data_IF_592382067309
#
_entry.id   IF_592382067309
#
_cell.length_a   1.000
_cell.length_b   1.000
_cell.length_c   1.000
_cell.angle_alpha   90.00
_cell.angle_beta   90.00
_cell.angle_gamma   90.00
#
_symmetry.space_group_name_H-M   'P 1'
#
loop_
_entity.id
_entity.type
_entity.pdbx_description
1 polymer ?
#
# COMPACT_ATOMS: atom_id res chain seq x y z
N UNK A 1 -32.27 -9.33 -19.73
CA UNK A 1 -33.18 -8.54 -18.93
C UNK A 1 -34.45 -7.62 -19.41
N UNK A 2 -34.74 -8.09 -20.55
CA UNK A 2 -35.50 -7.41 -21.16
C UNK A 2 -37.31 -7.71 -21.13
N UNK A 3 -37.27 -8.77 -20.06
CA UNK A 3 -38.58 -9.77 -20.01
C UNK A 3 -39.29 -9.24 -18.61
N UNK A 4 -38.54 -8.68 -17.50
CA UNK A 4 -39.32 -7.99 -16.32
C UNK A 4 -39.89 -6.87 -17.03
N UNK A 5 -39.38 -5.81 -17.35
CA UNK A 5 -40.34 -4.65 -17.88
C UNK A 5 -41.55 -4.57 -18.11
N UNK A 6 -41.48 -5.72 -19.36
CA UNK A 6 -43.10 -6.27 -20.38
C UNK A 6 -43.97 -6.57 -19.35
N UNK A 7 -43.55 -7.29 -18.21
CA UNK A 7 -44.34 -7.68 -17.17
C UNK A 7 -45.34 -6.63 -15.91
N UNK A 8 -44.57 -5.66 -15.93
CA UNK A 8 -44.96 -4.83 -15.29
C UNK A 8 -45.82 -3.35 -15.67
N UNK A 9 -46.48 -3.57 -16.89
CA UNK A 9 -46.83 -2.69 -17.84
C UNK A 9 -48.17 -3.73 -18.25
N UNK A 10 -48.37 -4.99 -17.98
CA UNK A 10 -49.46 -5.58 -18.25
C UNK A 10 -51.00 -6.09 -17.00
N UNK A 11 -50.42 -5.21 -15.67
CA UNK A 11 -50.98 -5.52 -14.65
C UNK A 11 -52.01 -4.25 -14.38
N UNK A 12 -51.98 -3.19 -15.01
CA UNK A 12 -53.03 -2.35 -15.09
C UNK A 12 -54.85 -2.64 -15.77
N UNK A 13 -55.75 -2.83 -14.99
CA UNK A 13 -56.56 -3.28 -15.92
C UNK A 13 -57.68 -1.86 -16.02
N UNK A 14 -58.12 -1.54 -16.75
CA UNK A 14 -59.15 0.02 -17.31
C UNK A 14 -60.46 -0.56 -16.83
N UNK A 15 -61.12 -1.02 -15.86
CA UNK A 15 -62.68 -0.60 -15.79
C UNK A 15 -63.41 -0.40 -14.21
N UNK A 16 -63.45 0.63 -14.10
CA UNK A 16 -64.82 1.52 -13.48
C UNK A 16 -64.73 2.44 -13.73
N UNK A 17 -66.12 3.00 -14.44
CA UNK A 17 -66.45 3.78 -15.10
C UNK A 17 -67.10 4.88 -13.55
N UNK A 18 -67.30 6.43 -14.41
CA UNK A 18 -68.12 7.07 -13.77
C UNK A 18 -67.41 8.31 -12.17
N UNK A 19 -66.91 9.45 -13.17
CA UNK A 19 -67.26 10.82 -12.42
C UNK A 19 -66.66 11.26 -13.70
N UNK A 20 -67.68 11.97 -14.52
CA UNK A 20 -67.27 13.16 -15.05
C UNK A 20 -66.80 14.44 -14.45
N UNK A 21 -65.73 14.63 -14.98
CA UNK A 21 -65.14 16.29 -15.20
C UNK A 21 -64.17 16.63 -14.41
N UNK A 22 -62.99 17.13 -15.13
CA UNK A 22 -61.92 17.21 -14.69
C UNK A 22 -60.59 16.33 -15.03
N UNK A 23 -60.95 15.51 -16.45
CA UNK A 23 -59.47 15.03 -16.24
C UNK A 23 -58.33 15.76 -17.29
N UNK A 24 -57.56 16.85 -16.47
CA UNK A 24 -56.15 17.52 -16.97
C UNK A 24 -55.63 16.12 -17.49
N UNK A 25 -55.82 16.01 -18.88
CA UNK A 25 -54.62 14.95 -19.21
C UNK A 25 -53.69 15.13 -19.13
N UNK A 26 -53.09 15.07 -18.34
CA UNK A 26 -51.16 14.84 -18.05
C UNK A 26 -50.76 14.45 -19.24
N UNK A 27 -50.47 14.56 -20.23
CA UNK A 27 -50.48 13.27 -21.34
C UNK A 27 -48.86 12.43 -21.37
N UNK A 28 -49.41 11.17 -21.08
CA UNK A 28 -48.71 10.17 -20.94
C UNK A 28 -47.55 9.93 -21.14
N UNK A 29 -47.21 10.99 -22.15
CA UNK A 29 -45.88 11.19 -23.29
C UNK A 29 -44.65 11.60 -22.67
N UNK A 30 -45.79 12.69 -21.24
CA UNK A 30 -44.85 13.13 -20.34
C UNK A 30 -43.68 12.50 -18.95
N UNK A 31 -44.30 11.41 -19.07
CA UNK A 31 -44.19 10.51 -17.87
C UNK A 31 -43.22 9.85 -18.25
N UNK A 32 -43.19 9.24 -19.70
CA UNK A 32 -42.16 8.39 -20.42
C UNK A 32 -40.86 8.98 -20.41
N UNK A 33 -41.27 10.19 -21.18
CA UNK A 33 -39.70 11.26 -21.25
C UNK A 33 -38.87 11.87 -20.57
N UNK A 34 -39.72 11.89 -19.11
CA UNK A 34 -39.27 11.82 -17.95
C UNK A 34 -38.31 11.13 -17.20
N UNK A 35 -38.69 9.50 -17.51
CA UNK A 35 -38.51 8.28 -17.00
C UNK A 35 -36.99 8.15 -17.89
N UNK A 36 -37.05 7.79 -19.20
CA UNK A 36 -36.00 8.40 -20.51
C UNK A 36 -35.00 9.29 -19.97
N UNK A 37 -35.06 10.47 -19.43
CA UNK A 37 -34.16 11.55 -19.40
C UNK A 37 -33.28 11.21 -18.15
N UNK A 38 -34.15 10.67 -16.82
CA UNK A 38 -34.02 10.15 -15.37
C UNK A 38 -32.46 8.66 -15.90
N UNK A 39 -33.04 8.00 -16.76
CA UNK A 39 -32.35 6.76 -17.18
C UNK A 39 -31.41 7.04 -17.84
N UNK A 40 -31.20 8.02 -18.89
CA UNK A 40 -30.33 8.64 -19.81
C UNK A 40 -29.32 9.00 -18.32
N UNK A 41 -29.42 10.45 -17.90
CA UNK A 41 -28.64 11.12 -17.16
C UNK A 41 -27.85 9.69 -15.78
N UNK A 42 -28.49 9.14 -14.67
CA UNK A 42 -28.11 7.64 -14.70
C UNK A 42 -26.85 7.16 -15.52
N UNK A 43 -27.49 6.52 -16.33
CA UNK A 43 -26.56 6.10 -17.29
C UNK A 43 -25.02 6.91 -17.70
N UNK A 44 -25.34 7.82 -17.74
CA UNK A 44 -24.43 8.89 -17.97
C UNK A 44 -23.42 9.26 -16.96
N UNK A 45 -23.91 9.25 -15.75
CA UNK A 45 -22.91 9.29 -14.58
C UNK A 45 -22.17 7.84 -14.20
N UNK A 46 -22.69 7.17 -14.60
CA UNK A 46 -22.57 4.87 -14.62
C UNK A 46 -21.15 5.25 -15.53
N UNK A 47 -21.15 5.97 -17.17
CA UNK A 47 -20.67 5.60 -17.69
C UNK A 47 -19.36 6.49 -17.60
N UNK A 48 -19.51 7.70 -16.99
CA UNK A 48 -18.30 8.72 -16.22
C UNK A 48 -17.69 7.96 -14.95
N UNK A 49 -18.54 7.87 -14.56
CA UNK A 49 -17.56 6.99 -13.35
C UNK A 49 -16.91 6.10 -13.75
N UNK A 50 -17.13 5.13 -14.54
CA UNK A 50 -16.73 4.08 -15.29
C UNK A 50 -15.14 4.60 -15.91
N UNK A 51 -15.34 5.34 -16.80
CA UNK A 51 -14.59 5.78 -17.83
C UNK A 51 -13.41 6.84 -17.02
N UNK A 52 -13.67 7.28 -15.72
CA UNK A 52 -12.56 7.86 -14.43
C UNK A 52 -11.93 7.14 -13.14
N UNK A 53 -13.07 5.96 -13.54
CA UNK A 53 -12.35 4.72 -12.93
C UNK A 53 -11.30 3.86 -13.74
N UNK A 54 -11.56 3.95 -15.20
CA UNK A 54 -10.23 3.05 -16.38
C UNK A 54 -9.36 3.69 -16.11
N UNK A 55 -9.59 5.11 -16.18
CA UNK A 55 -8.11 6.18 -16.21
C UNK A 55 -7.38 6.26 -15.57
N UNK A 56 -7.92 6.11 -14.02
CA UNK A 56 -7.48 5.64 -12.72
C UNK A 56 -6.16 4.77 -12.85
N UNK A 57 -6.88 3.63 -13.01
CA UNK A 57 -6.35 2.12 -13.25
C UNK A 57 -5.33 2.22 -13.75
N UNK A 58 -5.49 2.86 -15.22
CA UNK A 58 -4.44 2.89 -16.42
C UNK A 58 -3.00 3.77 -15.59
N UNK A 59 -3.64 5.26 -15.08
CA UNK A 59 -2.84 5.85 -14.87
C UNK A 59 -2.08 5.67 -13.31
N UNK A 60 -1.93 4.50 -12.46
CA UNK A 60 -1.56 3.74 -11.47
C UNK A 60 -1.29 2.25 -11.80
N UNK A 61 -1.11 2.13 -12.91
CA UNK A 61 -1.11 0.75 -13.11
C UNK A 61 -0.07 -0.12 -12.75
N UNK A 62 1.54 0.66 -12.52
CA UNK A 62 2.53 0.66 -11.77
C UNK A 62 2.77 -0.13 -10.47
N UNK A 63 1.22 0.25 -10.25
CA UNK A 63 1.31 0.13 -8.53
C UNK A 63 0.95 -1.41 -8.27
N UNK A 64 1.34 -2.12 -9.44
CA UNK A 64 0.91 -3.68 -9.40
C UNK A 64 2.58 -4.04 -8.66
N UNK A 65 3.26 -3.51 -8.37
CA UNK A 65 4.85 -3.93 -7.99
C UNK A 65 4.62 -3.81 -6.68
N UNK A 66 3.77 -3.47 -5.90
CA UNK A 66 3.63 -3.43 -4.62
C UNK A 66 2.65 -4.38 -4.22
N UNK A 67 2.51 -5.60 -5.22
CA UNK A 67 1.72 -6.58 -4.51
C UNK A 67 3.31 -7.84 -4.24
N UNK A 68 4.47 -7.28 -4.71
CA UNK A 68 5.50 -7.87 -3.97
C UNK A 68 5.65 -8.25 -2.30
N UNK A 69 5.12 -6.56 -2.08
CA UNK A 69 4.64 -6.61 -0.42
C UNK A 69 3.75 -8.15 -0.10
N UNK A 70 2.54 -8.83 -0.50
CA UNK A 70 2.29 -9.54 -0.41
C UNK A 70 3.04 -10.93 -0.24
N UNK A 71 4.56 -11.51 -1.18
CA UNK A 71 5.19 -12.21 -0.91
C UNK A 71 6.27 -12.24 0.09
N UNK A 72 6.89 -10.64 0.48
CA UNK A 72 7.55 -10.35 1.41
C UNK A 72 7.49 -10.75 2.62
N UNK A 73 5.99 -10.14 3.31
CA UNK A 73 5.71 -9.58 4.31
C UNK A 73 5.77 -11.38 5.23
N UNK A 74 4.47 -12.34 4.25
CA UNK A 74 4.65 -13.43 5.17
C UNK A 74 6.04 -14.11 5.06
N UNK A 75 6.97 -14.26 3.84
CA UNK A 75 8.16 -14.81 4.23
C UNK A 75 9.46 -13.99 5.49
N UNK A 76 9.26 -12.91 5.14
CA UNK A 76 9.74 -12.00 6.58
C UNK A 76 9.22 -12.09 7.71
N UNK A 77 7.81 -12.13 7.79
CA UNK A 77 7.73 -12.77 9.59
C UNK A 77 7.65 -13.94 9.86
N UNK A 78 7.82 -15.10 8.57
CA UNK A 78 8.55 -16.17 9.22
C UNK A 78 9.67 -16.26 9.88
N UNK A 79 10.34 -15.82 9.00
CA UNK A 79 12.48 -15.58 9.27
C UNK A 79 11.90 -14.63 10.98
N UNK A 80 11.34 -13.62 11.34
CA UNK A 80 11.42 -13.12 12.56
C UNK A 80 10.76 -14.10 13.56
N UNK A 81 9.69 -14.78 13.16
CA UNK A 81 9.28 -15.89 14.30
C UNK A 81 10.30 -16.87 14.41
N UNK A 82 10.84 -17.57 14.02
CA UNK A 82 11.77 -18.69 13.59
C UNK A 82 12.99 -18.43 14.71
N UNK A 83 13.45 -17.31 14.96
CA UNK A 83 14.32 -16.65 16.21
C UNK A 83 15.29 -17.38 16.23
N UNK A 84 16.12 -18.38 15.45
CA UNK A 84 17.22 -19.17 15.36
C UNK A 84 18.36 -18.29 14.96
N UNK A 85 19.44 -18.43 15.93
CA UNK A 85 20.87 -17.69 15.29
C UNK A 85 21.63 -18.79 15.59
N UNK A 86 22.06 -19.23 14.25
CA UNK A 86 23.32 -20.03 14.25
C UNK A 86 24.67 -19.37 13.69
N UNK A 87 24.86 -18.12 13.74
CA UNK A 87 25.65 -17.34 13.06
C UNK A 87 25.59 -15.90 14.25
N UNK A 88 26.47 -15.67 15.24
CA UNK A 88 26.26 -14.49 15.94
C UNK A 88 27.07 -13.20 15.11
N UNK A 89 26.61 -12.21 14.57
CA UNK A 89 27.49 -11.50 14.13
C UNK A 89 28.02 -10.32 15.21
N UNK A 90 29.09 -10.65 15.27
CA UNK A 90 30.07 -9.15 16.03
C UNK A 90 31.61 -9.73 15.62
N UNK A 91 31.64 -7.79 15.74
CA UNK A 91 33.14 -6.92 15.45
C UNK A 91 33.53 -6.39 16.87
N UNK A 92 35.11 -6.76 16.80
CA UNK A 92 35.43 -6.16 17.55
C UNK A 92 35.58 -4.67 18.22
N UNK A 93 35.01 -3.84 16.93
CA UNK A 93 34.48 -2.29 17.44
C UNK A 93 33.25 -2.22 17.63
N UNK A 94 32.58 -3.19 17.94
CA UNK A 94 31.35 -3.15 18.24
C UNK A 94 31.09 -2.77 19.85
N UNK A 95 32.06 -3.65 20.62
CA UNK A 95 32.91 -3.13 21.80
C UNK A 95 33.07 -2.30 22.67
N UNK A 96 33.31 -0.97 21.21
CA UNK A 96 33.88 0.38 21.54
C UNK A 96 32.69 1.47 20.91
N UNK A 97 31.48 0.73 20.70
CA UNK A 97 30.87 1.61 20.21
C UNK A 97 29.38 1.73 21.49
N UNK A 98 29.71 2.94 21.94
CA UNK A 98 28.32 2.73 23.63
C UNK A 98 26.93 3.16 23.15
N UNK A 99 26.19 2.72 23.71
CA UNK A 99 24.62 2.71 23.44
C UNK A 99 24.29 4.03 23.31
N UNK A 100 23.87 4.68 22.37
CA UNK A 100 23.25 5.96 22.18
C UNK A 100 21.74 5.67 22.00
N UNK A 101 20.42 6.52 22.94
CA UNK A 101 18.98 6.29 22.73
C UNK A 101 18.86 7.42 21.08
N UNK A 102 19.90 8.41 21.19
CA UNK A 102 19.34 9.21 20.39
C UNK A 102 19.57 9.01 18.69
N UNK A 103 20.40 7.90 18.29
CA UNK A 103 20.69 7.35 17.53
C UNK A 103 18.94 6.46 17.00
N UNK A 104 17.63 6.78 17.58
CA UNK A 104 16.55 6.22 17.26
C UNK A 104 15.92 7.19 15.95
N UNK A 105 16.63 8.31 16.52
CA UNK A 105 15.61 9.43 15.52
C UNK A 105 16.30 9.12 13.98
N UNK A 106 17.71 9.10 13.73
CA UNK A 106 17.76 8.90 12.48
C UNK A 106 17.14 7.63 11.73
N UNK A 107 17.35 6.32 12.81
CA UNK A 107 16.46 5.44 12.33
C UNK A 107 14.72 5.43 12.17
N UNK A 108 14.27 6.03 12.57
CA UNK A 108 12.75 6.75 12.22
C UNK A 108 12.66 7.38 11.01
N UNK A 109 14.07 8.55 10.75
CA UNK A 109 13.65 9.08 9.85
C UNK A 109 14.24 8.76 8.10
N UNK A 110 14.94 7.54 8.93
CA UNK A 110 15.12 6.21 7.33
C UNK A 110 13.95 5.92 6.68
N UNK A 111 12.77 5.42 7.56
CA UNK A 111 11.34 4.27 7.25
C UNK A 111 10.59 6.16 6.05
N UNK A 112 10.64 6.94 6.95
CA UNK A 112 10.38 8.57 6.34
C UNK A 112 10.96 8.70 4.97
N UNK A 113 12.47 8.63 5.15
CA UNK A 113 13.33 8.71 3.93
C UNK A 113 12.63 7.56 2.41
N UNK A 114 12.68 6.67 2.79
CA UNK A 114 12.45 5.43 1.93
C UNK A 114 10.57 5.87 1.69
N UNK A 115 10.01 6.04 2.13
CA UNK A 115 8.50 6.49 2.15
C UNK A 115 8.20 7.66 1.05
N UNK A 116 9.04 8.66 1.00
CA UNK A 116 8.94 10.07 0.59
C UNK A 116 9.76 9.94 -1.04
N UNK A 117 10.41 9.12 -0.97
CA UNK A 117 11.24 8.64 -1.88
C UNK A 117 10.38 8.12 -3.14
N UNK A 118 9.59 7.06 -2.92
CA UNK A 118 9.10 5.86 -2.93
C UNK A 118 7.73 6.49 -3.35
N UNK A 119 7.23 7.21 -2.79
CA UNK A 119 6.10 8.06 -3.75
C UNK A 119 6.31 9.42 -4.26
N UNK A 120 7.06 9.95 -3.89
CA UNK A 120 7.98 10.92 -4.77
C UNK A 120 8.14 10.12 -6.50
N UNK A 121 8.60 9.42 -6.77
CA UNK A 121 9.02 8.74 -8.22
C UNK A 121 7.46 7.91 -8.16
N UNK A 122 6.66 7.46 -7.62
CA UNK A 122 5.32 6.94 -7.96
C UNK A 122 4.57 7.67 -8.37
N UNK A 123 4.60 9.33 -8.28
CA UNK A 123 3.22 10.08 -8.55
C UNK A 123 3.81 10.76 -9.91
N UNK A 124 5.37 11.19 -9.78
CA UNK A 124 6.21 11.61 -10.46
C UNK A 124 6.45 11.18 -11.89
N UNK A 125 7.47 9.94 -11.80
CA UNK A 125 8.03 9.37 -12.96
C UNK A 125 8.19 8.06 -12.57
N UNK A 126 7.40 7.54 -13.73
CA UNK A 126 7.19 5.76 -14.01
C UNK A 126 8.32 5.11 -14.28
N UNK A 127 9.34 5.63 -14.82
CA UNK A 127 10.47 4.58 -15.33
C UNK A 127 11.38 4.71 -13.81
N UNK A 128 11.40 6.07 -13.27
CA UNK A 128 12.53 6.01 -12.04
C UNK A 128 11.96 4.99 -10.76
N UNK A 129 10.93 5.02 -10.81
CA UNK A 129 9.61 4.60 -9.94
C UNK A 129 9.80 3.03 -10.09
N UNK A 130 10.10 2.42 -11.35
CA UNK A 130 10.58 1.07 -11.77
C UNK A 130 11.94 0.67 -11.51
N UNK A 131 12.71 1.51 -11.69
CA UNK A 131 14.43 1.47 -11.48
C UNK A 131 14.56 0.96 -9.84
N UNK A 132 13.69 2.20 -9.11
CA UNK A 132 13.65 2.03 -7.61
C UNK A 132 13.30 0.62 -7.27
N UNK A 133 11.76 0.56 -7.58
CA UNK A 133 11.29 -0.53 -6.59
C UNK A 133 11.76 -2.22 -7.51
N UNK A 134 12.32 -2.28 -8.58
CA UNK A 134 13.44 -3.52 -8.69
C UNK A 134 14.30 -3.50 -7.83
N UNK A 135 14.65 -2.13 -7.61
CA UNK A 135 16.29 -2.76 -6.79
C UNK A 135 16.08 -2.44 -5.31
N UNK A 136 14.58 -2.31 -4.89
CA UNK A 136 14.32 -2.53 -3.56
C UNK A 136 14.13 -3.99 -3.45
N UNK A 137 13.29 -4.36 -4.43
CA UNK A 137 12.59 -6.04 -4.54
C UNK A 137 13.37 -7.14 -4.55
N UNK A 138 14.62 -6.82 -5.36
CA UNK A 138 15.93 -7.63 -5.58
C UNK A 138 16.54 -7.62 -4.27
N UNK A 139 16.95 -6.28 -3.82
CA UNK A 139 17.52 -6.74 -2.20
C UNK A 139 17.26 -7.36 -1.32
N UNK A 140 15.60 -6.97 -0.87
CA UNK A 140 15.02 -7.75 0.02
C UNK A 140 14.78 -9.26 -0.71
N UNK A 141 14.64 -9.75 -1.88
CA UNK A 141 14.48 -10.69 -1.72
C UNK A 141 16.06 -11.60 -1.42
N UNK A 142 17.17 -10.85 -1.83
CA UNK A 142 18.44 -11.48 -1.66
C UNK A 142 18.52 -11.66 0.31
N UNK A 143 18.45 -10.60 1.01
CA UNK A 143 17.83 -10.44 2.16
C UNK A 143 17.08 -11.71 2.33
N UNK A 144 15.98 -12.12 1.96
CA UNK A 144 15.35 -12.93 2.23
C UNK A 144 15.86 -14.33 2.53
N UNK A 145 16.20 -14.73 0.87
CA UNK A 145 17.10 -15.82 0.88
C UNK A 145 18.47 -16.23 1.88
N UNK A 146 19.52 -14.95 1.84
CA UNK A 146 20.35 -15.24 2.73
C UNK A 146 19.71 -15.36 4.15
N UNK A 147 19.02 -14.94 4.60
CA UNK A 147 18.55 -14.95 6.14
C UNK A 147 17.89 -16.43 6.63
N UNK A 148 17.31 -16.99 5.13
CA UNK A 148 17.03 -18.22 5.06
C UNK A 148 17.69 -19.48 5.42
N UNK A 149 18.72 -18.98 4.72
CA UNK A 149 20.12 -20.30 4.64
C UNK A 149 21.40 -19.96 5.73
N UNK A 150 21.34 -18.95 6.26
CA UNK A 150 22.17 -18.11 7.20
C UNK A 150 21.28 -17.60 8.23
N UNK A 151 20.54 -18.10 8.91
CA UNK A 151 19.96 -17.63 10.07
C UNK A 151 21.56 -17.18 11.28
N UNK A 152 21.06 -15.45 11.31
CA UNK A 152 21.92 -14.67 11.37
C UNK A 152 20.96 -13.45 12.67
N UNK A 153 22.08 -12.93 13.84
CA UNK A 153 21.80 -12.30 15.18
C UNK A 153 23.08 -11.38 15.65
N UNK A 154 22.44 -10.36 16.16
CA UNK A 154 23.37 -9.97 17.44
C UNK A 154 22.82 -9.87 18.44
N UNK A 155 23.96 -10.02 19.41
CA UNK A 155 23.67 -9.81 20.82
C UNK A 155 24.12 -8.47 21.42
N UNK A 156 24.20 -7.86 20.86
CA UNK A 156 24.41 -6.12 21.11
C UNK A 156 23.43 -5.34 22.08
N UNK A 157 22.29 -5.73 22.07
CA UNK A 157 20.92 -4.99 22.66
C UNK A 157 21.37 -4.74 24.16
N UNK A 158 21.52 -3.64 25.12
CA UNK A 158 21.40 -3.47 26.21
C UNK A 158 20.86 -4.26 27.12
N UNK A 159 20.99 -4.68 28.79
CA UNK A 159 19.97 -5.68 29.20
C UNK A 159 19.61 -4.45 30.16
N UNK A 160 19.94 -3.40 30.34
CA UNK A 160 19.83 -2.27 31.46
C UNK A 160 20.17 -1.31 30.44
N UNK A 161 19.23 0.02 30.37
CA UNK A 161 19.48 1.42 29.80
C UNK A 161 19.81 2.40 30.71
N UNK A 162 20.71 3.02 30.31
CA UNK A 162 21.46 4.49 31.00
C UNK A 162 21.02 5.65 31.50
N UNK A 163 19.94 5.55 30.93
CA UNK A 163 18.35 6.70 30.74
C UNK A 163 17.49 6.44 30.56
N UNK A 164 16.56 6.94 31.38
CA UNK A 164 15.09 6.54 31.40
C UNK A 164 14.62 8.25 30.57
N UNK A 165 14.43 8.23 29.18
CA UNK A 165 13.85 8.63 28.78
C UNK A 165 12.59 8.73 27.28
N UNK A 166 12.15 9.69 26.83
CA UNK A 166 11.06 9.33 25.47
C UNK A 166 12.14 8.41 24.31
N UNK A 167 13.21 8.83 24.25
CA UNK A 167 13.86 8.28 23.20
C UNK A 167 13.78 6.63 23.94
N UNK A 168 14.61 6.57 24.72
CA UNK A 168 14.70 5.18 25.46
C UNK A 168 13.24 4.43 25.41
N UNK A 169 12.10 5.14 25.59
CA UNK A 169 11.05 4.08 25.52
C UNK A 169 10.59 4.06 24.36
N UNK A 170 10.62 4.96 23.07
CA UNK A 170 10.91 4.28 21.66
C UNK A 170 11.57 2.84 21.61
N UNK A 171 12.77 3.14 21.93
CA UNK A 171 13.90 1.72 21.61
C UNK A 171 13.63 0.66 21.96
N UNK A 172 12.76 0.83 23.03
CA UNK A 172 12.06 -0.37 24.01
C UNK A 172 10.96 -0.94 23.37
N UNK A 173 10.52 0.09 22.64
CA UNK A 173 9.26 -0.25 22.04
C UNK A 173 9.45 -1.17 20.49
N UNK A 174 10.73 -0.37 19.76
CA UNK A 174 11.25 -1.22 18.53
C UNK A 174 11.87 -2.67 19.07
N UNK A 175 12.30 -2.78 20.11
CA UNK A 175 12.52 -3.96 20.33
C UNK A 175 12.09 -5.36 20.61
N UNK A 176 10.55 -4.33 20.91
CA UNK A 176 9.41 -5.32 21.20
C UNK A 176 8.68 -5.70 20.16
N UNK A 177 8.64 -5.17 19.30
CA UNK A 177 8.36 -5.54 18.03
C UNK A 177 9.70 -6.55 16.77
N UNK A 178 10.86 -5.88 16.91
CA UNK A 178 11.95 -6.21 15.93
C UNK A 178 12.58 -7.10 17.24
N UNK A 179 13.07 -8.14 16.49
CA UNK A 179 13.76 -8.92 17.13
C UNK A 179 15.50 -9.24 16.62
N UNK A 180 16.79 -9.83 17.55
CA UNK A 180 17.73 -9.15 17.06
C UNK A 180 18.17 -10.31 15.77
N UNK A 181 17.62 -11.01 15.43
CA UNK A 181 17.74 -11.95 14.46
C UNK A 181 17.96 -11.11 12.77
N UNK A 182 17.89 -11.59 11.66
CA UNK A 182 18.07 -11.22 10.54
C UNK A 182 18.48 -9.98 10.07
N UNK A 183 19.86 -9.85 10.77
CA UNK A 183 21.16 -8.73 10.34
C UNK A 183 21.77 -8.07 8.99
N UNK A 184 22.13 -9.15 8.57
CA UNK A 184 22.84 -9.33 7.39
C UNK A 184 22.22 -10.18 6.39
N UNK A 185 22.58 -9.77 5.08
CA UNK A 185 22.68 -8.30 4.73
C UNK A 185 21.91 -7.29 5.20
N UNK A 186 22.69 -5.98 5.42
CA UNK A 186 22.02 -5.08 5.64
C UNK A 186 21.17 -4.54 4.82
N UNK A 187 19.37 -4.69 4.81
CA UNK A 187 18.54 -3.85 4.33
C UNK A 187 18.31 -2.07 4.12
N UNK A 188 18.72 -1.79 5.29
CA UNK A 188 18.57 -0.53 5.96
C UNK A 188 19.77 0.19 4.99
N UNK A 189 21.10 -0.39 4.40
CA UNK A 189 22.45 0.37 4.15
C UNK A 189 21.79 0.37 2.99
N UNK A 190 21.45 -0.83 1.72
CA UNK A 190 21.05 -1.21 0.81
C UNK A 190 20.20 -0.48 0.07
N UNK A 191 19.18 -0.30 0.94
CA UNK A 191 17.61 0.31 0.18
C UNK A 191 18.14 1.68 0.44
N UNK A 192 19.03 2.45 1.43
CA UNK A 192 19.87 3.75 1.32
C UNK A 192 20.82 3.58 0.06
N UNK A 193 21.55 3.11 -0.43
CA UNK A 193 22.23 3.38 -1.64
C UNK A 193 21.12 3.39 -2.84
N UNK A 194 20.07 2.35 -3.11
CA UNK A 194 19.13 2.34 -4.17
C UNK A 194 18.15 3.53 -4.30
N UNK A 195 18.05 4.44 -2.64
CA UNK A 195 17.04 5.54 -3.07
C UNK A 195 18.01 6.49 -3.33
N UNK A 196 19.36 6.59 -2.59
CA UNK A 196 19.88 7.64 -3.30
C UNK A 196 20.85 7.85 -5.21
N UNK A 197 21.14 6.59 -5.23
CA UNK A 197 21.10 6.09 -6.60
C UNK A 197 20.18 6.78 -7.48
N UNK A 198 18.86 6.37 -7.32
CA UNK A 198 17.57 6.63 -8.12
C UNK A 198 17.22 8.23 -7.68
N UNK A 199 17.66 8.93 -6.86
CA UNK A 199 17.37 10.49 -7.16
C UNK A 199 18.86 10.99 -7.62
N UNK A 200 19.79 10.70 -7.71
CA UNK A 200 21.22 11.64 -8.45
C UNK A 200 20.81 10.86 -9.77
N UNK A 201 20.23 10.00 -10.33
CA UNK A 201 19.85 9.64 -11.64
C UNK A 201 18.73 9.64 -12.17
N UNK A 202 17.33 10.62 -11.45
CA UNK A 202 16.80 10.84 -11.69
C UNK A 202 16.50 12.10 -12.63
N UNK A 203 15.97 11.87 -14.34
CA UNK A 203 15.88 12.89 -15.12
C UNK A 203 14.65 14.03 -14.76
N UNK A 204 14.22 13.84 -13.79
CA UNK A 204 13.02 15.11 -13.42
C UNK A 204 13.05 16.27 -13.39
#
# INVERSE_FOLDING_TARGET
>A
MNFLVAQMISCYNPFETKERNLIKIYPFETKERNLIKIYSFEKGIHMKAISKMKSLILKYRHAWVLLYGLIYMPWFCYLEKRQTIHYLIHSPLDDYIPFVEYFIIPYLLWFVFLAVTGAYFFFTNRRDFYRLAAFLCSGMTIFLIVCTIFPNGLNLRPVTFPRENIFTDLVRMIYSMDTPTNVLPSIHVYNSIGAMAAIAHSTS
#
